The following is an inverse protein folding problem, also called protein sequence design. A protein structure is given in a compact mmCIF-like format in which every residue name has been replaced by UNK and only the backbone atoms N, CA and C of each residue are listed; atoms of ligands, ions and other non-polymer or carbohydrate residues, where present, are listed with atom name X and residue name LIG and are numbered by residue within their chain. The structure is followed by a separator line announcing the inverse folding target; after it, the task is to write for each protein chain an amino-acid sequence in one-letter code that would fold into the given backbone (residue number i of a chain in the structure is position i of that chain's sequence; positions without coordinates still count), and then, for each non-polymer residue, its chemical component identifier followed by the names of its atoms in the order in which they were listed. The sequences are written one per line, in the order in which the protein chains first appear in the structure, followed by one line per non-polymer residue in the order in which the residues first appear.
data_IF_991290307754
#
_entry.id   IF_991290307754
#
_cell.length_a   1.000
_cell.length_b   1.000
_cell.length_c   1.000
_cell.angle_alpha   90.00
_cell.angle_beta   90.00
_cell.angle_gamma   90.00
#
_symmetry.space_group_name_H-M   'P 1'
#
loop_
_entity.id
_entity.type
_entity.pdbx_description
1 polymer ?
#
# COMPACT_ATOMS: atom_id res chain seq x y z
N UNK A 1 1.49 12.69 20.47
CA UNK A 1 2.51 13.94 19.87
C UNK A 1 1.92 13.43 18.28
N UNK A 2 1.71 14.91 17.77
CA UNK A 2 1.36 14.46 16.35
C UNK A 2 1.59 14.73 15.23
N UNK A 3 1.67 13.84 14.61
CA UNK A 3 2.13 14.04 13.09
C UNK A 3 1.73 14.81 12.42
N UNK A 4 2.37 16.17 11.81
CA UNK A 4 1.96 16.88 10.49
C UNK A 4 1.49 16.34 10.00
N UNK A 5 0.28 16.82 8.98
CA UNK A 5 -0.54 16.54 7.88
C UNK A 5 0.68 16.30 6.62
N UNK A 6 1.51 17.06 6.60
CA UNK A 6 2.40 17.28 5.45
C UNK A 6 3.23 15.47 5.64
N UNK A 7 3.46 15.66 6.44
CA UNK A 7 4.55 14.24 6.96
C UNK A 7 3.77 13.08 6.74
N UNK A 8 2.24 13.23 6.87
CA UNK A 8 1.39 11.99 6.55
C UNK A 8 1.30 11.95 5.08
N UNK A 9 0.65 12.88 4.73
CA UNK A 9 0.29 12.71 2.92
C UNK A 9 1.63 12.56 2.44
N UNK A 10 3.39 12.74 2.60
CA UNK A 10 4.20 12.49 2.05
C UNK A 10 4.26 10.65 2.16
N UNK A 11 4.17 10.26 3.78
CA UNK A 11 4.17 9.11 3.53
C UNK A 11 2.98 8.24 2.70
N UNK A 12 1.98 9.13 2.42
CA UNK A 12 1.01 8.18 1.71
C UNK A 12 1.25 7.66 0.32
N UNK A 13 1.84 9.15 0.12
CA UNK A 13 2.58 8.98 -1.75
C UNK A 13 3.47 8.25 -1.80
N UNK A 14 4.36 7.83 -0.58
CA UNK A 14 5.49 6.88 -0.97
C UNK A 14 5.15 5.55 -1.01
N UNK A 15 4.22 5.28 -0.11
CA UNK A 15 3.11 3.68 0.07
C UNK A 15 2.58 3.65 -1.16
N UNK A 16 1.63 4.47 -1.97
CA UNK A 16 0.61 4.88 -2.77
C UNK A 16 1.84 4.15 -4.21
N UNK A 17 3.27 4.56 -4.17
CA UNK A 17 4.07 4.42 -5.45
C UNK A 17 5.01 2.87 -5.09
N UNK A 18 5.08 2.35 -4.04
CA UNK A 18 5.59 1.24 -3.24
C UNK A 18 4.24 -0.03 -3.60
N UNK A 19 2.91 0.37 -3.82
CA UNK A 19 1.98 -0.45 -4.04
C UNK A 19 1.48 -0.51 -5.03
N UNK A 20 1.47 0.66 -6.17
CA UNK A 20 2.20 0.30 -7.45
C UNK A 20 2.91 -0.27 -8.23
N UNK A 21 3.84 -0.55 -7.40
CA UNK A 21 5.13 -0.69 -7.72
C UNK A 21 5.24 -1.96 -7.75
N UNK A 22 4.56 -2.55 -6.37
CA UNK A 22 4.56 -3.81 -5.84
C UNK A 22 3.17 -5.23 -6.81
N UNK A 23 2.16 -3.96 -7.24
CA UNK A 23 1.33 -4.61 -7.94
C UNK A 23 1.65 -4.82 -9.51
N UNK A 24 2.33 -3.74 -9.84
CA UNK A 24 2.80 -4.54 -11.35
C UNK A 24 4.45 -5.71 -11.38
N UNK A 25 4.82 -5.89 -10.18
CA UNK A 25 5.54 -6.89 -9.86
C UNK A 25 4.82 -8.48 -9.86
N UNK A 26 3.57 -7.92 -8.87
CA UNK A 26 2.62 -9.31 -8.85
C UNK A 26 2.45 -9.78 -10.00
N UNK A 27 2.11 -8.75 -11.17
CA UNK A 27 1.36 -9.29 -12.33
C UNK A 27 2.54 -9.90 -13.45
N UNK A 28 3.62 -9.15 -13.47
CA UNK A 28 5.24 -9.85 -14.12
C UNK A 28 5.51 -11.66 -13.62
N UNK A 29 5.31 -11.56 -11.80
CA UNK A 29 5.51 -12.58 -11.32
C UNK A 29 4.01 -13.70 -11.83
N UNK A 30 3.27 -13.52 -11.99
CA UNK A 30 1.75 -14.08 -12.38
C UNK A 30 2.02 -14.74 -13.16
N UNK A 31 2.48 -13.93 -14.37
CA UNK A 31 2.84 -14.62 -16.16
C UNK A 31 3.77 -14.95 -16.50
N UNK A 32 4.78 -15.22 -14.58
CA UNK A 32 6.15 -15.75 -15.45
C UNK A 32 5.61 -17.72 -14.96
N UNK A 33 6.43 -18.51 -16.30
CA UNK A 33 6.03 -20.03 -16.12
C UNK A 33 6.28 -20.41 -15.11
N UNK A 34 7.45 -20.01 -14.32
CA UNK A 34 7.52 -20.59 -13.12
C UNK A 34 7.37 -19.99 -11.70
N UNK A 35 6.03 -19.53 -11.94
CA UNK A 35 5.88 -18.53 -10.84
C UNK A 35 5.66 -19.84 -9.52
N UNK A 36 6.13 -19.14 -8.50
CA UNK A 36 6.18 -20.09 -6.86
C UNK A 36 5.12 -19.35 -6.38
N UNK A 37 3.94 -20.23 -6.08
CA UNK A 37 2.74 -19.91 -5.33
C UNK A 37 3.05 -19.53 -3.80
N UNK A 38 3.98 -19.79 -3.08
CA UNK A 38 4.33 -19.13 -1.72
C UNK A 38 5.11 -17.74 -2.06
N UNK A 39 5.68 -17.42 -3.09
CA UNK A 39 6.17 -15.90 -2.97
C UNK A 39 4.87 -14.92 -4.18
N UNK A 40 4.23 -15.42 -4.93
CA UNK A 40 3.25 -14.74 -4.94
C UNK A 40 1.82 -14.58 -3.89
N UNK A 41 1.83 -15.31 -3.22
CA UNK A 41 1.28 -14.78 -1.75
C UNK A 41 1.76 -13.99 -0.60
N UNK A 42 3.40 -14.25 -0.88
CA UNK A 42 3.61 -12.72 -0.21
C UNK A 42 3.32 -11.42 -0.50
N UNK A 43 3.56 -11.81 -1.65
CA UNK A 43 3.77 -10.59 -2.46
C UNK A 43 2.16 -9.97 -2.47
N UNK A 44 1.34 -10.63 -2.41
CA UNK A 44 -0.46 -10.54 -2.19
C UNK A 44 -0.11 -9.62 -0.82
N UNK A 45 -0.25 -10.58 0.13
CA UNK A 45 0.16 -10.44 1.25
C UNK A 45 0.71 -8.83 1.47
N UNK A 46 1.99 -8.48 1.37
CA UNK A 46 2.54 -7.57 1.41
C UNK A 46 1.98 -5.96 0.84
N UNK A 47 1.29 -6.27 -0.76
CA UNK A 47 -0.35 -5.28 -1.30
C UNK A 47 -0.83 -4.71 -0.47
N UNK A 48 -1.64 -5.83 0.56
CA UNK A 48 -2.70 -5.91 1.02
C UNK A 48 -2.65 -5.16 2.05
N UNK A 49 -0.97 -4.75 3.28
CA UNK A 49 -0.31 -4.32 3.91
C UNK A 49 -0.48 -2.84 4.00
N UNK A 50 0.29 -2.97 2.74
CA UNK A 50 0.10 -1.29 2.00
C UNK A 50 -0.81 -0.69 2.03
N UNK A 51 -2.05 -1.40 1.48
CA UNK A 51 -3.12 -0.54 1.19
C UNK A 51 -3.74 -0.53 2.71
N UNK A 52 -3.49 -1.06 3.14
CA UNK A 52 -4.38 -0.96 4.77
C UNK A 52 -3.66 -0.15 5.59
N UNK A 53 -2.61 0.30 5.62
CA UNK A 53 -1.54 1.01 5.49
C UNK A 53 -1.97 2.47 5.40
N UNK A 54 -2.02 2.64 3.63
CA UNK A 54 -2.40 3.78 2.74
C UNK A 54 -3.24 4.38 3.74
N UNK A 55 -4.91 3.68 3.53
CA UNK A 55 -6.19 3.62 3.99
C UNK A 55 -6.73 4.21 5.41
N UNK A 56 -5.31 3.28 6.79
CA UNK A 56 -5.43 4.18 8.14
C UNK A 56 -4.81 5.59 7.83
N UNK A 57 -3.70 6.02 6.93
CA UNK A 57 -3.19 7.00 7.22
C UNK A 57 -3.91 8.20 6.57
N UNK A 58 -4.35 7.68 5.58
CA UNK A 58 -5.51 9.07 4.58
C UNK A 58 -6.76 9.27 5.89
N UNK A 59 -7.11 7.99 6.19
CA UNK A 59 -8.37 8.59 8.02
C UNK A 59 -7.70 9.34 8.48
N UNK A 60 -5.96 9.75 8.65
CA UNK A 60 -5.90 10.64 9.90
C UNK A 60 -5.62 11.96 9.05
N UNK A 61 -6.32 12.29 7.68
CA UNK A 61 -6.26 13.35 7.01
C UNK A 61 -7.42 13.49 6.69
N UNK A 62 -8.00 13.16 6.99
CA UNK A 62 -9.91 13.20 6.29
C UNK A 62 -10.27 13.96 7.79
N UNK A 63 -10.87 15.53 7.75
CA UNK A 63 -11.30 15.89 9.23
C UNK A 63 -12.58 15.15 9.37
N UNK A 64 -13.09 15.56 10.57
CA UNK A 64 -14.04 14.58 11.54
C UNK A 64 -14.66 15.04 10.52
N UNK A 65 -15.58 14.74 9.67
CA UNK A 65 -17.01 15.36 9.03
C UNK A 65 -17.80 14.65 9.95
N UNK A 66 -18.94 15.33 10.68
CA UNK A 66 -20.45 15.53 11.69
C UNK A 66 -21.25 14.87 9.86
N UNK A 67 -21.60 13.64 10.66
CA UNK A 67 -22.51 12.73 9.77
C UNK A 67 -23.97 14.10 9.74
#
# INVERSE_FOLDING_TARGET
MTVPAEQVRARVIELEIEHRDLDAAIDRFAEAAASDDLQLRRLKKRKLQLKDQIIQLKMQLVPDIPA
#
